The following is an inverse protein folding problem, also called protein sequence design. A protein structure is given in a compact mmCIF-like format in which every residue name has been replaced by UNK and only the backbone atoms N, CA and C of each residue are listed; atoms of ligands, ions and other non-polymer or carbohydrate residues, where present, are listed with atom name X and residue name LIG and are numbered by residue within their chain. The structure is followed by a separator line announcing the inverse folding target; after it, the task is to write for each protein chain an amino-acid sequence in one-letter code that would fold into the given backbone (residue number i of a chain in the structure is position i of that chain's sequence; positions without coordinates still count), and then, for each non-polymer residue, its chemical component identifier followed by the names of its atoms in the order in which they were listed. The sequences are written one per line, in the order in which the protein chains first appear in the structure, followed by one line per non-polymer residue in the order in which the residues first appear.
data_IF_854023933315
#
_entry.id   IF_854023933315
#
_cell.length_a   1.000
_cell.length_b   1.000
_cell.length_c   1.000
_cell.angle_alpha   90.00
_cell.angle_beta   90.00
_cell.angle_gamma   90.00
#
_symmetry.space_group_name_H-M   'P 1'
#
loop_
_entity.id
_entity.type
_entity.pdbx_description
1 polymer ?
#
# COMPACT_ATOMS: atom_id res chain seq x y z
N UNK A 1 16.19 -9.42 15.03
CA UNK A 1 14.93 -9.89 14.00
C UNK A 1 13.97 -10.57 14.94
N UNK A 2 12.53 -10.14 15.11
CA UNK A 2 11.81 -10.97 15.74
C UNK A 2 10.79 -11.27 14.57
N UNK A 3 10.21 -12.58 14.81
CA UNK A 3 9.27 -12.70 13.64
C UNK A 3 7.99 -11.65 12.81
N UNK A 4 7.86 -12.49 11.75
CA UNK A 4 6.98 -11.55 11.36
C UNK A 4 5.34 -10.92 11.98
N UNK A 5 5.56 -9.79 12.44
CA UNK A 5 4.53 -9.33 13.59
C UNK A 5 2.94 -9.77 12.71
N UNK A 6 2.47 -10.55 13.72
CA UNK A 6 0.79 -10.50 13.33
C UNK A 6 0.47 -9.89 12.50
N UNK A 7 -0.07 -10.23 11.04
CA UNK A 7 -0.87 -9.49 10.06
C UNK A 7 -0.11 -9.37 8.58
N UNK A 8 -0.07 -9.55 7.54
CA UNK A 8 0.16 -9.09 6.24
C UNK A 8 0.53 -7.64 5.96
N UNK A 9 1.40 -7.18 6.39
CA UNK A 9 2.30 -6.27 6.08
C UNK A 9 2.20 -5.87 4.72
N UNK A 10 1.92 -4.72 3.96
CA UNK A 10 2.77 -3.72 2.58
C UNK A 10 3.93 -3.31 3.66
N UNK A 11 5.12 -3.06 2.74
CA UNK A 11 6.29 -3.19 2.64
C UNK A 11 6.95 -2.52 1.47
N UNK A 12 7.22 -0.72 1.51
CA UNK A 12 7.60 0.15 0.96
C UNK A 12 8.93 0.18 0.71
N UNK A 13 9.79 0.33 -0.08
CA UNK A 13 11.17 0.33 0.28
C UNK A 13 11.39 2.06 -0.83
N UNK A 14 11.52 2.68 -0.08
CA UNK A 14 11.64 4.11 -0.27
C UNK A 14 12.94 4.57 -1.20
N UNK A 15 13.04 5.37 -2.20
CA UNK A 15 13.60 5.56 -3.18
C UNK A 15 14.18 6.60 -2.83
N UNK A 16 13.57 7.91 -2.98
CA UNK A 16 13.72 9.35 -2.38
C UNK A 16 12.85 9.95 -1.32
N UNK A 17 13.62 11.33 -0.77
CA UNK A 17 12.41 12.01 0.03
C UNK A 17 12.31 13.53 -0.75
N UNK A 18 11.16 13.92 -0.96
CA UNK A 18 10.25 14.93 -1.55
C UNK A 18 10.02 15.71 -0.36
N UNK A 19 9.40 16.96 -0.68
CA UNK A 19 9.09 18.04 -0.24
C UNK A 19 7.72 17.54 0.70
N UNK A 20 7.01 16.53 -0.17
CA UNK A 20 5.36 16.18 0.83
C UNK A 20 5.09 14.85 1.29
N UNK A 21 6.54 14.09 0.86
CA UNK A 21 6.62 12.51 1.02
C UNK A 21 7.87 11.78 0.82
N UNK A 22 7.25 9.80 0.61
CA UNK A 22 8.64 9.68 0.17
C UNK A 22 8.20 8.93 -0.82
N UNK A 23 9.25 9.08 -2.41
CA UNK A 23 9.25 8.28 -3.55
C UNK A 23 9.23 6.87 -3.43
N UNK A 24 8.50 5.84 -4.04
CA UNK A 24 8.23 4.50 -3.95
C UNK A 24 7.84 4.15 -4.85
N UNK A 25 7.56 2.51 -5.08
CA UNK A 25 7.54 2.17 -6.95
C UNK A 25 5.66 2.46 -6.22
N UNK A 26 5.41 2.78 -7.95
CA UNK A 26 4.27 3.01 -8.12
C UNK A 26 3.33 4.36 -7.38
N UNK A 27 4.75 5.34 -6.96
CA UNK A 27 4.04 6.93 -6.46
C UNK A 27 5.05 7.10 -5.08
N UNK A 28 4.46 8.33 -4.87
CA UNK A 28 4.70 8.87 -3.63
C UNK A 28 3.34 8.71 -2.40
N UNK A 29 4.22 8.30 -1.38
CA UNK A 29 3.39 8.15 -0.08
C UNK A 29 3.32 9.22 0.74
N UNK A 30 2.24 9.34 1.33
CA UNK A 30 2.74 11.07 2.41
C UNK A 30 3.77 10.60 3.24
N UNK A 31 4.46 11.11 4.26
CA UNK A 31 5.07 10.87 5.04
C UNK A 31 5.27 12.39 5.81
N UNK A 32 5.60 12.31 7.47
CA UNK A 32 5.84 13.23 8.04
C UNK A 32 6.47 13.36 8.90
N UNK A 33 7.30 12.26 9.12
CA UNK A 33 8.92 11.97 9.63
C UNK A 33 9.71 12.94 9.28
N UNK A 34 10.60 13.46 10.12
CA UNK A 34 11.85 13.90 9.50
C UNK A 34 12.91 13.46 8.68
N UNK A 35 13.18 11.99 9.09
CA UNK A 35 14.24 11.16 8.68
C UNK A 35 13.48 10.46 6.84
N UNK A 36 14.90 9.99 6.25
CA UNK A 36 14.48 9.44 5.43
C UNK A 36 14.78 7.87 5.58
N UNK A 37 13.50 7.11 5.90
CA UNK A 37 13.27 5.12 5.97
C UNK A 37 14.08 4.67 5.28
N UNK A 38 14.67 3.59 5.27
CA UNK A 38 14.73 2.60 3.96
C UNK A 38 13.72 1.95 3.80
N UNK A 39 12.77 1.27 4.56
CA UNK A 39 11.21 1.03 4.76
C UNK A 39 10.42 1.35 5.24
N UNK A 40 9.40 1.56 4.65
CA UNK A 40 8.03 2.55 5.18
C UNK A 40 6.83 1.26 5.54
N UNK A 41 5.94 1.14 6.15
CA UNK A 41 4.99 -0.25 6.23
C UNK A 41 4.05 0.75 6.44
N UNK A 42 2.59 -0.22 6.08
CA UNK A 42 1.35 -0.15 6.54
C UNK A 42 0.54 -1.44 6.26
N UNK A 43 -0.50 -1.64 7.10
CA UNK A 43 -1.76 -2.53 7.08
C UNK A 43 -2.36 -2.92 5.69
N UNK A 44 -2.95 -3.50 5.14
CA UNK A 44 -3.88 -3.90 3.87
C UNK A 44 -5.14 -3.19 4.20
N UNK A 45 -5.85 -3.04 5.54
CA UNK A 45 -7.22 -2.19 5.72
C UNK A 45 -6.54 -0.51 5.90
N UNK A 46 -5.56 -0.26 5.31
CA UNK A 46 -5.57 1.40 5.87
C UNK A 46 -5.33 1.62 4.20
N UNK A 47 -5.06 1.00 3.08
CA UNK A 47 -5.26 0.93 1.80
C UNK A 47 -6.32 1.37 1.35
N UNK A 48 -6.82 2.40 0.75
CA UNK A 48 -8.15 2.70 0.47
C UNK A 48 -8.05 3.10 -0.78
N UNK A 49 -9.03 2.03 -1.94
CA UNK A 49 -9.15 1.99 -3.19
C UNK A 49 -9.46 3.73 -3.61
N UNK A 50 -9.08 4.03 -4.57
CA UNK A 50 -9.54 5.83 -5.07
C UNK A 50 -9.62 5.45 -6.31
N UNK A 51 -10.66 5.97 -7.16
CA UNK A 51 -10.80 6.03 -8.62
C UNK A 51 -9.73 7.25 -9.38
N UNK A 52 -8.69 6.66 -9.26
CA UNK A 52 -7.38 7.49 -9.84
C UNK A 52 -6.69 8.76 -9.33
N UNK A 53 -5.72 9.28 -9.65
CA UNK A 53 -4.70 9.79 -8.68
C UNK A 53 -4.68 9.87 -7.11
N UNK A 54 -4.17 8.49 -6.74
CA UNK A 54 -4.14 8.12 -5.46
C UNK A 54 -2.39 8.38 -5.33
N UNK A 55 -1.89 8.04 -4.00
CA UNK A 55 -0.41 8.52 -3.54
C UNK A 55 0.02 7.50 -4.25
N UNK A 56 -0.15 6.17 -4.48
CA UNK A 56 -0.02 4.90 -5.28
C UNK A 56 -0.79 4.86 -6.68
N UNK A 57 -0.41 4.24 -7.91
CA UNK A 57 -0.92 3.60 -8.44
C UNK A 57 -0.67 2.36 -9.14
N UNK A 58 -1.27 1.38 -9.48
CA UNK A 58 -0.74 0.14 -9.78
C UNK A 58 -1.89 -0.70 -10.64
N UNK A 59 -1.80 -2.19 -11.08
CA UNK A 59 -2.82 -2.90 -11.72
C UNK A 59 -3.05 -4.42 -10.69
N UNK A 60 -4.72 -4.34 -10.87
CA UNK A 60 -4.61 -5.72 -10.48
C UNK A 60 -4.05 -6.84 -11.00
N UNK A 61 -4.24 -8.07 -9.56
CA UNK A 61 -3.12 -8.71 -10.45
C UNK A 61 -4.15 -9.95 -9.98
N UNK A 62 -4.84 -9.88 -8.57
CA UNK A 62 -5.60 -10.80 -7.83
C UNK A 62 -6.99 -10.39 -7.04
N UNK A 63 -7.97 -10.86 -7.06
CA UNK A 63 -8.71 -10.55 -6.06
C UNK A 63 -9.36 -11.15 -5.41
N UNK A 64 -9.49 -11.56 -3.86
CA UNK A 64 -10.25 -12.64 -3.39
C UNK A 64 -11.11 -12.34 -2.47
N UNK A 65 -12.10 -13.02 -2.18
CA UNK A 65 -13.54 -12.63 -1.38
C UNK A 65 -13.47 -13.40 0.16
N UNK A 66 -13.29 -12.90 1.34
CA UNK A 66 -12.95 -13.35 2.57
C UNK A 66 -14.27 -13.16 3.56
N UNK A 67 -15.55 -13.69 2.85
CA UNK A 67 -17.08 -13.57 3.36
C UNK A 67 -16.81 -11.95 2.90
N UNK A 68 -17.32 -10.92 4.43
CA UNK A 68 -17.61 -9.78 3.72
C UNK A 68 -16.80 -8.22 3.41
N UNK A 69 -15.41 -9.33 3.50
CA UNK A 69 -14.38 -8.35 2.79
C UNK A 69 -13.86 -8.58 1.50
N UNK A 70 -13.29 -7.87 0.78
CA UNK A 70 -12.30 -8.21 -0.71
C UNK A 70 -11.04 -7.91 -0.22
N UNK A 71 -10.05 -8.77 -0.58
CA UNK A 71 -8.33 -8.48 -0.38
C UNK A 71 -7.78 -8.62 -1.79
N UNK A 72 -7.11 -7.17 -2.35
CA UNK A 72 -6.88 -7.28 -3.54
C UNK A 72 -5.65 -7.63 -3.25
N UNK A 73 -4.75 -7.98 -4.77
CA UNK A 73 -3.54 -8.17 -4.92
C UNK A 73 -3.70 -6.91 -6.06
N UNK A 74 -2.73 -5.72 -5.58
CA UNK A 74 -2.41 -4.89 -6.91
C UNK A 74 -0.58 -4.47 -7.13
N UNK A 75 -0.79 -5.03 -8.11
CA UNK A 75 0.88 -4.60 -8.66
C UNK A 75 1.34 -3.15 -8.48
N UNK A 76 2.64 -2.91 -7.83
CA UNK A 76 2.87 -1.41 -8.15
C UNK A 76 4.18 -1.15 -8.91
N UNK A 77 4.77 -1.87 -9.19
CA UNK A 77 5.82 -2.71 -9.52
C UNK A 77 7.17 -2.55 -8.15
N UNK A 78 6.64 -2.85 -7.46
CA UNK A 78 7.56 -3.66 -6.41
C UNK A 78 7.83 -4.63 -6.16
N UNK A 79 8.36 -5.39 -5.14
CA UNK A 79 8.70 -6.98 -5.04
C UNK A 79 8.06 -7.88 -4.54
N UNK A 80 6.76 -7.17 -4.71
CA UNK A 80 5.97 -7.92 -4.36
C UNK A 80 4.37 -7.31 -4.56
N UNK A 81 3.60 -7.58 -5.21
CA UNK A 81 2.13 -6.51 -5.14
C UNK A 81 1.66 -6.74 -3.67
N UNK A 82 0.72 -5.18 -3.65
CA UNK A 82 0.53 -4.87 -2.16
C UNK A 82 -1.14 -5.07 -2.00
N UNK A 83 -1.15 -5.52 -0.81
CA UNK A 83 -2.47 -6.34 -0.68
C UNK A 83 -3.16 -4.73 0.31
N UNK A 84 -4.80 -5.44 -0.30
CA UNK A 84 -6.05 -4.08 0.34
C UNK A 84 -6.86 -5.05 0.68
N UNK A 85 -7.57 -4.22 2.30
CA UNK A 85 -8.67 -4.85 2.46
C UNK A 85 -9.39 -4.04 1.92
N UNK A 86 -10.58 -4.20 1.25
CA UNK A 86 -11.88 -3.19 1.00
C UNK A 86 -12.97 -3.72 1.73
N UNK A 87 -14.06 -3.14 2.13
CA UNK A 87 -15.47 -3.63 2.62
C UNK A 87 -16.34 -3.58 1.31
N UNK A 88 -15.81 -2.82 0.20
CA UNK A 88 -16.79 -2.25 -0.61
C UNK A 88 -16.57 -3.77 -1.56
N UNK A 89 -17.93 -4.30 -2.01
CA UNK A 89 -18.13 -5.41 -2.73
C UNK A 89 -18.08 -5.29 -4.43
N UNK A 90 -17.20 -4.21 -4.83
CA UNK A 90 -16.90 -3.94 -6.13
C UNK A 90 -15.94 -4.98 -6.59
N UNK A 91 -16.49 -5.68 -7.74
CA UNK A 91 -15.78 -6.79 -8.57
C UNK A 91 -14.98 -5.60 -9.25
N UNK A 92 -13.82 -5.82 -9.46
CA UNK A 92 -12.93 -4.71 -10.37
C UNK A 92 -12.42 -5.83 -12.07
N UNK A 93 -12.18 -5.49 -12.84
CA UNK A 93 -12.11 -6.12 -13.79
C UNK A 93 -10.24 -6.82 -14.06
N UNK A 94 -10.19 -7.60 -14.55
CA UNK A 94 -8.52 -8.12 -14.56
C UNK A 94 -7.56 -6.80 -15.20
N UNK A 95 -6.68 -6.79 -14.72
CA UNK A 95 -5.51 -5.92 -14.78
C UNK A 95 -5.84 -3.81 -14.87
N UNK A 96 -7.23 -4.09 -14.32
CA UNK A 96 -7.42 -2.83 -13.47
C UNK A 96 -7.05 -1.91 -12.97
N UNK A 97 -6.40 -0.44 -13.34
CA UNK A 97 -5.97 0.62 -13.03
C UNK A 97 -6.71 0.86 -11.57
N UNK A 98 -5.65 0.59 -10.44
CA UNK A 98 -5.88 0.87 -9.46
C UNK A 98 -5.27 2.02 -8.79
N UNK A 99 -6.00 2.99 -7.99
CA UNK A 99 -5.28 4.23 -7.73
C UNK A 99 -5.55 3.75 -6.00
N UNK A 100 -4.64 4.02 -4.88
CA UNK A 100 -4.61 3.62 -3.48
C UNK A 100 -4.49 4.73 -3.14
N UNK A 101 -4.90 4.94 -2.06
CA UNK A 101 -4.17 6.16 -0.98
C UNK A 101 -4.00 5.66 0.61
N UNK A 102 -3.46 6.18 1.33
CA UNK A 102 -3.15 5.82 3.05
C UNK A 102 -2.70 6.86 3.92
N UNK A 103 -3.66 7.42 4.86
CA UNK A 103 -3.40 8.42 5.97
C UNK A 103 -1.78 8.43 6.31
N UNK A 104 -1.75 9.57 6.19
CA UNK A 104 -0.18 9.58 6.83
C UNK A 104 0.37 8.90 8.01
N UNK A 105 -0.75 9.13 8.99
CA UNK A 105 -0.56 8.33 10.31
C UNK A 105 -1.13 7.17 10.68
N UNK A 106 -0.80 6.44 9.07
CA UNK A 106 -1.14 4.90 9.51
C UNK A 106 0.07 3.87 8.59
N UNK A 107 1.23 4.92 8.13
CA UNK A 107 2.23 4.70 7.70
C UNK A 107 3.11 4.64 9.38
N UNK A 108 4.03 3.94 8.78
CA UNK A 108 5.07 3.89 10.19
C UNK A 108 6.64 2.56 9.74
N UNK A 109 7.45 3.36 10.67
CA UNK A 109 8.87 2.18 10.80
C UNK A 109 9.07 1.30 11.51
N UNK A 110 9.19 0.33 10.94
CA UNK A 110 9.75 -0.85 12.41
C UNK A 110 11.15 -0.19 12.92
N UNK A 111 11.32 0.22 14.28
CA UNK A 111 12.23 0.45 14.87
C UNK A 111 13.26 -0.84 15.32
N UNK A 112 14.95 -1.41 14.65
CA UNK A 112 15.36 -2.40 15.49
C UNK A 112 16.54 -2.13 16.33
#
# INVERSE_FOLDING_TARGET
FVAGFVGNLNAFSVVARTSSGLTVSGGELPWNGADMPGTVYCRPEHLRLVPEHGHLQGRLVGQFFQGAQSRLLVDVGGPQPLLVDSTDNVIYPANAVIGLSVEPQQLFTLHS
#
